data_IF_438030783848
#
_entry.id   IF_438030783848
#
_cell.length_a   1.000
_cell.length_b   1.000
_cell.length_c   1.000
_cell.angle_alpha   90.00
_cell.angle_beta   90.00
_cell.angle_gamma   90.00
#
_symmetry.space_group_name_H-M   'P 1'
#
loop_
_entity.id
_entity.type
_entity.pdbx_description
1 polymer ?
#
# COMPACT_ATOMS: atom_id res chain seq x y z
N UNK A 1 -33.91 34.36 -19.04
CA UNK A 1 -34.64 33.15 -20.12
C UNK A 1 -33.92 32.11 -19.12
N UNK A 2 -34.93 31.92 -19.22
CA UNK A 2 -35.16 30.18 -17.99
C UNK A 2 -35.25 29.10 -18.78
N UNK A 3 -34.00 28.44 -18.62
CA UNK A 3 -34.45 26.63 -19.45
C UNK A 3 -34.10 25.80 -18.08
N UNK A 4 -35.05 25.04 -18.13
CA UNK A 4 -34.97 23.63 -17.44
C UNK A 4 -34.57 22.53 -17.78
N UNK A 5 -33.81 21.40 -16.88
CA UNK A 5 -33.76 20.59 -17.43
C UNK A 5 -33.74 19.48 -15.96
N UNK A 6 -35.28 19.34 -15.90
CA UNK A 6 -36.01 18.04 -16.00
C UNK A 6 -34.45 16.52 -15.99
N UNK A 7 -34.20 16.04 -14.59
CA UNK A 7 -34.00 14.64 -14.55
C UNK A 7 -35.06 13.84 -14.03
N UNK A 8 -35.44 13.13 -15.19
CA UNK A 8 -36.53 11.94 -14.96
C UNK A 8 -36.34 11.03 -13.80
N UNK A 9 -36.25 10.77 -12.29
CA UNK A 9 -36.22 9.47 -11.58
C UNK A 9 -37.13 8.37 -11.86
N UNK A 10 -36.82 7.39 -12.61
CA UNK A 10 -37.16 6.46 -12.84
C UNK A 10 -36.65 5.14 -11.36
N UNK A 11 -38.01 5.04 -10.83
CA UNK A 11 -38.06 4.09 -9.75
C UNK A 11 -38.68 2.75 -10.06
N UNK A 12 -37.80 1.89 -9.82
CA UNK A 12 -38.25 0.23 -10.52
C UNK A 12 -38.01 -0.60 -8.86
N UNK A 13 -39.37 -0.68 -8.63
CA UNK A 13 -38.81 -1.92 -7.39
C UNK A 13 -39.16 -3.24 -7.91
N UNK A 14 -38.05 -3.89 -6.88
CA UNK A 14 -38.34 -5.09 -6.65
C UNK A 14 -38.30 -5.87 -5.64
N UNK A 15 -39.70 -6.25 -5.07
CA UNK A 15 -39.62 -6.96 -4.06
C UNK A 15 -39.37 -8.33 -4.21
N UNK A 16 -38.35 -9.17 -3.38
CA UNK A 16 -38.22 -10.64 -3.03
C UNK A 16 -38.53 -10.69 -1.94
N UNK A 17 -39.82 -11.42 -1.80
CA UNK A 17 -40.18 -12.52 -0.24
C UNK A 17 -39.43 -13.58 -0.06
N UNK A 18 -38.60 -13.35 1.10
CA UNK A 18 -37.88 -14.84 1.75
C UNK A 18 -39.06 -15.74 2.68
N UNK A 19 -39.40 -16.99 1.86
CA UNK A 19 -40.79 -17.78 2.57
C UNK A 19 -39.29 -18.83 3.41
N UNK A 20 -39.18 -18.23 4.94
CA UNK A 20 -38.77 -19.58 5.44
C UNK A 20 -39.62 -20.53 5.71
N UNK A 21 -39.05 -21.76 5.18
CA UNK A 21 -39.63 -23.26 5.49
C UNK A 21 -38.79 -24.15 6.03
N UNK A 22 -38.89 -24.20 7.27
CA UNK A 22 -37.95 -25.01 8.41
C UNK A 22 -38.26 -26.27 8.23
N UNK A 23 -36.83 -27.52 8.70
CA UNK A 23 -36.49 -28.39 8.81
C UNK A 23 -37.79 -29.08 9.23
N UNK A 24 -38.35 -30.22 8.75
CA UNK A 24 -37.94 -31.61 10.08
C UNK A 24 -37.50 -33.38 8.83
N UNK A 25 -36.95 -34.05 9.85
CA UNK A 25 -36.19 -35.04 9.90
C UNK A 25 -37.15 -36.12 9.82
N UNK A 26 -37.03 -37.12 9.44
CA UNK A 26 -36.72 -38.69 9.18
C UNK A 26 -35.74 -39.51 8.54
N UNK A 27 -35.04 -40.20 9.71
CA UNK A 27 -34.86 -41.27 9.41
C UNK A 27 -35.83 -42.66 8.65
N UNK A 28 -34.20 -43.62 7.80
CA UNK A 28 -34.11 -45.57 8.42
C UNK A 28 -34.60 -46.47 7.22
N UNK A 29 -33.40 -46.85 7.41
CA UNK A 29 -33.16 -48.61 7.13
C UNK A 29 -32.91 -49.03 5.79
N UNK A 30 -31.69 -49.55 5.71
CA UNK A 30 -31.81 -50.95 5.21
C UNK A 30 -32.17 -51.56 3.62
N UNK A 31 -31.46 -51.74 2.98
CA UNK A 31 -31.28 -52.78 2.73
C UNK A 31 -29.71 -53.38 1.18
N UNK A 32 -29.66 -54.70 2.04
CA UNK A 32 -28.09 -54.95 1.41
C UNK A 32 -28.58 -55.84 0.27
N UNK A 33 -28.30 -55.83 -1.28
CA UNK A 33 -27.70 -57.43 -2.12
C UNK A 33 -26.93 -56.19 -3.44
N UNK A 34 -25.27 -57.35 -3.52
CA UNK A 34 -24.97 -58.27 -3.83
C UNK A 34 -24.79 -58.38 -5.42
N UNK A 35 -23.92 -58.44 -6.13
CA UNK A 35 -23.36 -59.01 -7.11
C UNK A 35 -23.74 -58.50 -8.19
N UNK A 36 -22.54 -57.84 -9.28
CA UNK A 36 -21.54 -58.63 -10.34
C UNK A 36 -20.81 -58.01 -11.09
N UNK A 37 -19.86 -58.42 -11.29
CA UNK A 37 -18.84 -58.11 -12.13
C UNK A 37 -19.04 -58.60 -13.31
N UNK A 38 -18.17 -57.61 -14.53
CA UNK A 38 -18.32 -58.26 -15.68
C UNK A 38 -16.87 -57.08 -16.78
N UNK A 39 -16.08 -57.61 -16.65
CA UNK A 39 -15.19 -57.41 -17.60
C UNK A 39 -15.58 -57.44 -18.98
N UNK A 40 -14.86 -56.04 -19.31
CA UNK A 40 -15.27 -56.48 -20.99
C UNK A 40 -13.75 -55.67 -21.24
N UNK A 41 -12.90 -55.99 -22.69
CA UNK A 41 -12.06 -55.86 -22.88
C UNK A 41 -11.57 -54.75 -24.02
N UNK A 42 -10.55 -54.34 -24.06
CA UNK A 42 -10.00 -53.38 -24.63
C UNK A 42 -10.25 -53.40 -25.78
N UNK A 43 -10.59 -52.07 -27.12
CA UNK A 43 -9.85 -51.80 -28.51
C UNK A 43 -9.42 -50.93 -28.61
N UNK A 44 -8.18 -50.88 -28.96
CA UNK A 44 -7.35 -49.75 -29.19
C UNK A 44 -8.37 -48.97 -30.79
N UNK A 45 -8.26 -47.74 -30.26
CA UNK A 45 -8.32 -46.17 -31.19
C UNK A 45 -7.44 -45.82 -30.84
N UNK A 46 -6.17 -45.92 -31.47
CA UNK A 46 -5.34 -44.53 -32.09
C UNK A 46 -5.93 -43.28 -33.14
N UNK A 47 -6.31 -42.22 -32.00
CA UNK A 47 -6.62 -41.42 -32.89
C UNK A 47 -5.21 -40.37 -32.54
N UNK A 48 -4.44 -40.05 -33.55
CA UNK A 48 -3.59 -39.01 -33.80
C UNK A 48 -4.47 -37.62 -33.58
N UNK A 49 -4.83 -37.30 -32.53
CA UNK A 49 -5.43 -35.61 -32.40
C UNK A 49 -4.60 -35.14 -32.63
N UNK A 50 -3.91 -34.66 -33.13
CA UNK A 50 -2.88 -33.04 -33.53
C UNK A 50 -3.81 -31.97 -32.88
N UNK A 51 -3.46 -32.35 -31.46
CA UNK A 51 -4.27 -31.07 -30.64
C UNK A 51 -3.31 -30.54 -30.26
N UNK A 52 -2.68 -29.01 -30.92
CA UNK A 52 -1.94 -28.22 -30.85
C UNK A 52 -2.35 -27.35 -29.14
N UNK A 53 -2.37 -27.90 -28.30
CA UNK A 53 -2.43 -27.33 -27.30
C UNK A 53 -1.84 -26.23 -27.31
N UNK A 54 -3.01 -25.10 -27.32
CA UNK A 54 -2.28 -23.65 -26.82
C UNK A 54 -1.70 -23.70 -25.55
N UNK A 55 -0.33 -24.10 -25.13
CA UNK A 55 -0.02 -24.23 -24.08
C UNK A 55 0.04 -22.65 -23.55
N UNK A 56 -1.27 -22.34 -22.90
CA UNK A 56 -1.20 -21.24 -21.86
C UNK A 56 -0.10 -20.72 -20.90
N UNK A 57 0.54 -19.89 -20.59
CA UNK A 57 1.34 -19.45 -20.17
C UNK A 57 1.51 -19.75 -18.69
N UNK A 58 2.30 -19.89 -17.79
CA UNK A 58 2.36 -20.88 -16.25
C UNK A 58 3.83 -19.87 -16.21
N UNK A 59 4.11 -19.30 -15.42
CA UNK A 59 4.99 -19.04 -14.70
C UNK A 59 5.42 -18.61 -13.36
N UNK A 60 6.38 -19.04 -12.41
CA UNK A 60 6.61 -18.88 -10.91
C UNK A 60 7.40 -17.93 -10.60
N UNK A 61 6.54 -17.04 -9.66
CA UNK A 61 7.58 -16.06 -9.31
C UNK A 61 8.02 -16.20 -7.76
N UNK A 62 9.35 -16.41 -7.31
CA UNK A 62 9.75 -16.29 -5.57
C UNK A 62 9.82 -14.95 -5.04
N UNK A 63 9.10 -14.62 -3.71
CA UNK A 63 9.19 -13.65 -3.83
C UNK A 63 10.01 -13.78 -1.88
N UNK A 64 10.37 -12.89 -1.27
CA UNK A 64 10.42 -12.45 -0.03
C UNK A 64 9.61 -12.33 0.70
N UNK A 65 9.75 -13.22 1.95
CA UNK A 65 8.16 -12.73 3.20
C UNK A 65 8.48 -12.75 4.05
N UNK A 66 7.83 -11.82 4.55
CA UNK A 66 8.43 -10.49 5.75
C UNK A 66 7.63 -10.99 6.44
N UNK A 67 6.43 -11.49 6.55
CA UNK A 67 5.25 -12.03 7.72
C UNK A 67 4.34 -12.87 6.78
N UNK A 68 4.31 -14.45 7.86
CA UNK A 68 3.56 -15.32 7.53
C UNK A 68 2.67 -16.36 8.31
N UNK A 69 2.04 -15.74 8.75
CA UNK A 69 1.08 -16.85 9.99
C UNK A 69 1.78 -16.83 11.12
N UNK A 70 2.56 -16.03 11.12
CA UNK A 70 3.87 -16.34 12.46
C UNK A 70 4.43 -17.29 12.09
N UNK A 71 4.67 -17.72 11.32
CA UNK A 71 5.56 -18.99 10.47
C UNK A 71 6.94 -18.31 10.11
N UNK A 72 8.18 -18.84 10.76
CA UNK A 72 9.57 -18.93 10.50
C UNK A 72 9.66 -19.18 8.61
N UNK A 73 9.19 -18.48 8.10
CA UNK A 73 9.74 -18.33 6.45
C UNK A 73 10.03 -16.88 5.46
N UNK A 74 11.23 -17.51 4.78
CA UNK A 74 11.79 -16.38 4.38
C UNK A 74 11.56 -16.25 2.81
N UNK A 75 11.37 -17.12 2.21
CA UNK A 75 10.83 -17.71 0.68
C UNK A 75 9.43 -18.10 1.12
N UNK A 76 8.88 -17.69 -0.15
CA UNK A 76 7.52 -18.10 -0.95
C UNK A 76 7.33 -17.91 -2.63
N UNK A 77 6.90 -18.67 -3.19
CA UNK A 77 6.98 -18.88 -4.52
C UNK A 77 5.26 -18.94 -4.75
N UNK A 78 4.90 -17.51 -5.96
CA UNK A 78 3.51 -17.50 -6.30
C UNK A 78 3.68 -18.30 -8.14
N UNK A 79 2.38 -19.14 -8.21
CA UNK A 79 1.75 -19.22 -9.10
C UNK A 79 1.36 -18.21 -9.69
N UNK A 80 1.45 -18.06 -11.58
CA UNK A 80 0.86 -17.36 -12.48
C UNK A 80 0.41 -18.19 -13.25
N UNK A 81 -0.85 -18.64 -13.29
CA UNK A 81 -1.61 -19.50 -14.68
C UNK A 81 -2.12 -18.54 -15.28
N UNK A 82 -1.91 -18.53 -16.53
CA UNK A 82 -3.14 -18.23 -18.10
C UNK A 82 -4.13 -18.97 -17.95
N UNK A 83 -5.28 -18.38 -17.78
CA UNK A 83 -6.63 -19.39 -17.97
C UNK A 83 -7.36 -19.68 -19.45
N UNK A 84 -7.89 -17.70 -19.51
CA UNK A 84 -8.30 -17.36 -20.89
C UNK A 84 -8.13 -16.67 -21.50
N UNK A 85 -8.34 -16.52 -22.96
CA UNK A 85 -8.02 -14.89 -23.39
C UNK A 85 -9.49 -14.30 -24.20
N UNK A 86 -9.31 -13.19 -23.80
CA UNK A 86 -10.91 -12.05 -24.14
C UNK A 86 -10.26 -11.00 -25.04
N UNK A 87 -11.29 -10.30 -25.57
CA UNK A 87 -10.89 -9.32 -26.46
C UNK A 87 -10.33 -8.05 -25.93
N UNK A 88 -10.36 -8.05 -24.29
CA UNK A 88 -10.11 -7.17 -23.83
C UNK A 88 -8.58 -7.20 -23.35
N UNK A 89 -8.13 -8.44 -22.73
CA UNK A 89 -7.18 -8.73 -21.74
C UNK A 89 -7.04 -10.48 -21.71
N UNK A 90 -6.26 -10.76 -21.28
CA UNK A 90 -5.86 -12.14 -20.59
C UNK A 90 -6.25 -12.27 -19.06
N UNK A 91 -6.68 -13.25 -18.69
CA UNK A 91 -7.32 -13.78 -17.50
C UNK A 91 -6.23 -14.79 -16.83
N UNK A 92 -5.43 -14.33 -15.92
CA UNK A 92 -4.36 -14.74 -14.72
C UNK A 92 -5.41 -15.34 -13.31
N UNK A 93 -4.77 -16.70 -12.69
CA UNK A 93 -4.91 -16.90 -11.55
C UNK A 93 -3.70 -16.75 -10.80
N UNK A 94 -3.82 -15.98 -9.68
CA UNK A 94 -2.39 -15.83 -8.73
C UNK A 94 -2.68 -16.61 -7.81
N UNK A 95 -1.89 -17.94 -7.55
CA UNK A 95 -2.22 -18.32 -5.72
C UNK A 95 -0.30 -18.57 -5.15
N UNK A 96 -0.51 -18.35 -3.71
CA UNK A 96 0.95 -19.35 -3.30
C UNK A 96 0.73 -20.82 -3.28
N UNK A 97 2.34 -20.70 -3.61
CA UNK A 97 2.52 -21.95 -3.87
C UNK A 97 2.94 -22.49 -2.51
N UNK A 98 2.20 -23.37 -1.67
CA UNK A 98 3.17 -23.61 -0.34
C UNK A 98 2.28 -25.02 0.39
N UNK A 99 3.70 -25.87 1.17
CA UNK A 99 3.08 -26.95 1.39
C UNK A 99 1.95 -27.10 2.45
N UNK A 100 1.42 -26.27 2.99
CA UNK A 100 0.47 -25.80 3.85
C UNK A 100 -0.59 -24.80 3.49
N UNK A 101 -0.61 -24.40 1.92
CA UNK A 101 -1.46 -23.64 1.25
C UNK A 101 -2.48 -24.07 1.27
N UNK A 102 -3.20 -25.73 0.93
CA UNK A 102 -4.03 -26.30 0.69
C UNK A 102 -5.05 -26.15 2.26
N UNK A 103 -4.83 -25.95 3.24
CA UNK A 103 -5.34 -25.88 4.25
C UNK A 103 -5.49 -24.25 4.89
N UNK A 104 -5.19 -23.23 3.55
CA UNK A 104 -5.55 -21.93 3.70
C UNK A 104 -6.54 -21.34 2.68
N UNK A 105 -7.29 -20.70 3.05
CA UNK A 105 -8.19 -20.34 2.33
C UNK A 105 -8.17 -18.86 1.96
N UNK A 106 -6.56 -18.44 1.79
CA UNK A 106 -5.73 -17.24 1.49
C UNK A 106 -4.84 -17.38 1.14
N UNK A 107 -4.60 -18.50 0.26
CA UNK A 107 -3.54 -19.13 -0.70
C UNK A 107 -4.28 -18.49 -2.20
N UNK A 108 -5.57 -18.46 -1.97
CA UNK A 108 -5.67 -17.71 -3.62
C UNK A 108 -5.67 -16.25 -3.72
N UNK A 109 -5.13 -15.93 -4.51
CA UNK A 109 -4.72 -14.13 -4.48
C UNK A 109 -5.94 -13.58 -4.66
N UNK A 110 -6.66 -14.14 -5.99
CA UNK A 110 -7.75 -14.26 -6.83
C UNK A 110 -7.80 -14.56 -8.60
N UNK A 111 -8.16 -14.23 -9.14
CA UNK A 111 -8.40 -14.20 -10.61
C UNK A 111 -8.51 -12.50 -11.02
N UNK A 112 -7.91 -12.55 -12.54
CA UNK A 112 -7.36 -11.44 -12.67
C UNK A 112 -7.49 -10.71 -14.01
N UNK A 113 -8.21 -10.26 -14.58
CA UNK A 113 -8.39 -9.83 -15.68
C UNK A 113 -7.11 -8.48 -16.31
N UNK A 114 -6.64 -8.81 -16.59
CA UNK A 114 -5.32 -7.72 -17.18
C UNK A 114 -5.57 -6.99 -18.73
N UNK A 115 -5.45 -6.04 -18.54
CA UNK A 115 -6.75 -4.98 -19.81
C UNK A 115 -4.82 -4.24 -20.16
N UNK A 116 -5.21 -3.99 -21.29
CA UNK A 116 -3.78 -2.58 -22.12
C UNK A 116 -3.90 -1.35 -20.56
N UNK A 117 -4.90 -1.12 -20.02
CA UNK A 117 -4.83 0.57 -18.93
C UNK A 117 -5.31 -0.22 -17.51
N UNK A 118 -5.83 -1.75 -17.71
CA UNK A 118 -6.42 -1.86 -16.01
C UNK A 118 -6.27 -3.52 -15.73
N UNK A 119 -6.27 -3.54 -14.24
CA UNK A 119 -6.81 -5.50 -13.79
C UNK A 119 -8.13 -5.19 -12.96
N UNK A 120 -8.89 -5.94 -13.24
CA UNK A 120 -10.03 -6.97 -12.90
C UNK A 120 -9.69 -7.72 -11.79
N UNK A 121 -9.99 -7.85 -10.51
CA UNK A 121 -10.12 -8.80 -9.71
C UNK A 121 -11.24 -9.02 -9.24
N UNK A 122 -11.32 -10.77 -9.42
CA UNK A 122 -12.88 -11.37 -8.66
C UNK A 122 -12.15 -12.45 -7.77
N UNK A 123 -12.75 -11.72 -6.42
CA UNK A 123 -11.99 -12.29 -4.77
C UNK A 123 -12.39 -13.77 -5.14
N UNK A 124 -11.58 -14.86 -4.54
CA UNK A 124 -11.64 -16.46 -4.23
C UNK A 124 -12.22 -17.13 -5.88
N UNK A 125 -11.63 -18.23 -5.30
CA UNK A 125 -11.64 -19.36 -6.64
C UNK A 125 -13.04 -20.06 -6.76
N UNK A 126 -13.41 -19.67 -8.88
CA UNK A 126 -14.66 -19.95 -8.87
C UNK A 126 -14.22 -21.31 -9.72
N UNK A 127 -15.72 -22.03 -9.71
CA UNK A 127 -15.48 -23.46 -10.35
C UNK A 127 -15.23 -23.33 -11.84
N UNK A 128 -15.55 -22.08 -12.60
CA UNK A 128 -15.42 -21.83 -13.69
C UNK A 128 -14.80 -20.29 -14.37
N UNK A 129 -14.13 -20.10 -15.42
CA UNK A 129 -13.27 -19.32 -15.10
C UNK A 129 -14.57 -17.95 -15.60
N UNK A 130 -14.91 -16.80 -14.94
CA UNK A 130 -15.59 -15.99 -15.42
C UNK A 130 -15.42 -15.20 -16.59
N UNK A 131 -16.66 -14.99 -17.10
CA UNK A 131 -16.81 -14.42 -18.16
C UNK A 131 -16.25 -13.00 -18.57
N UNK A 132 -15.46 -12.09 -19.32
CA UNK A 132 -15.29 -10.81 -19.84
C UNK A 132 -15.84 -9.85 -19.33
N UNK A 133 -17.65 -10.19 -19.65
CA UNK A 133 -18.73 -8.89 -19.22
C UNK A 133 -18.94 -9.09 -17.32
N UNK A 134 -18.16 -10.54 -16.92
CA UNK A 134 -18.24 -10.46 -15.29
C UNK A 134 -17.69 -9.82 -14.61
N UNK A 135 -16.12 -9.61 -15.23
CA UNK A 135 -15.32 -8.95 -15.01
C UNK A 135 -15.41 -7.24 -15.24
N UNK A 136 -15.91 -6.99 -16.02
CA UNK A 136 -16.12 -5.58 -16.17
C UNK A 136 -17.06 -5.06 -15.75
N UNK A 137 -18.41 -5.91 -15.38
CA UNK A 137 -19.79 -5.53 -14.45
C UNK A 137 -18.92 -5.96 -12.82
N UNK A 138 -18.70 -6.63 -12.67
CA UNK A 138 -18.64 -7.05 -10.78
C UNK A 138 -17.78 -7.30 -10.37
N UNK A 139 -15.94 -7.20 -11.39
CA UNK A 139 -14.32 -7.20 -10.88
C UNK A 139 -14.34 -5.83 -10.01
N UNK A 140 -13.35 -5.91 -8.83
CA UNK A 140 -12.92 -5.11 -8.57
C UNK A 140 -11.87 -4.77 -9.31
N UNK A 141 -11.63 -2.86 -9.61
CA UNK A 141 -10.31 -2.34 -10.31
C UNK A 141 -9.52 -2.54 -9.55
N UNK A 142 -8.17 -2.95 -9.65
CA UNK A 142 -7.06 -3.43 -8.77
C UNK A 142 -5.99 -2.57 -9.08
N UNK A 143 -5.79 -2.34 -10.35
CA UNK A 143 -5.18 -1.42 -11.40
C UNK A 143 -5.64 -0.48 -11.91
N UNK A 144 -5.07 0.81 -11.97
CA UNK A 144 -5.74 2.13 -12.65
C UNK A 144 -4.46 3.08 -12.71
N UNK A 145 -4.20 3.33 -14.27
CA UNK A 145 -3.22 4.81 -14.16
C UNK A 145 -3.95 6.19 -13.72
N UNK A 146 -4.90 5.71 -12.99
CA UNK A 146 -5.98 6.70 -12.32
C UNK A 146 -6.16 6.91 -10.99
N UNK A 147 -5.77 7.55 -10.00
CA UNK A 147 -6.11 7.01 -8.23
C UNK A 147 -7.62 7.26 -8.22
N UNK A 148 -8.18 6.24 -7.25
CA UNK A 148 -9.86 5.89 -6.88
C UNK A 148 -9.66 5.91 -5.22
N UNK A 149 -11.19 5.96 -5.37
CA UNK A 149 -11.45 5.26 -3.97
C UNK A 149 -13.18 5.09 -4.22
N UNK A 150 -13.45 4.52 -4.37
CA UNK A 150 -14.86 3.95 -3.92
C UNK A 150 -15.25 2.93 -2.42
N UNK A 151 -16.44 2.69 -2.50
CA UNK A 151 -16.68 2.00 -1.31
C UNK A 151 -17.95 0.90 -1.98
N UNK A 152 -17.23 -0.71 -1.99
CA UNK A 152 -18.07 -1.48 -2.64
C UNK A 152 -18.36 -3.03 -1.30
N UNK A 153 -19.61 -2.58 -1.18
CA UNK A 153 -20.33 -3.49 -0.14
C UNK A 153 -19.53 -3.15 1.00
N UNK A 154 -19.51 -2.16 1.15
CA UNK A 154 -19.21 -2.07 3.20
C UNK A 154 -17.08 -1.94 2.83
N UNK A 155 -16.43 -2.62 1.72
CA UNK A 155 -15.23 -2.62 1.93
C UNK A 155 -14.82 -0.91 1.11
N UNK A 156 -13.39 -0.46 1.58
CA UNK A 156 -13.31 1.05 0.64
C UNK A 156 -12.09 0.35 -0.08
N UNK A 157 -11.82 0.14 -1.35
CA UNK A 157 -10.93 0.11 -2.62
C UNK A 157 -10.43 1.51 -2.82
N UNK A 158 -9.37 1.21 -2.62
CA UNK A 158 -8.38 2.72 -2.95
C UNK A 158 -6.72 2.41 -3.81
N UNK A 159 -7.02 3.19 -4.73
CA UNK A 159 -5.80 2.72 -5.99
C UNK A 159 -5.38 4.51 -6.11
N UNK A 160 -3.89 4.04 -5.59
CA UNK A 160 -2.72 4.95 -5.89
C UNK A 160 -1.98 4.54 -7.02
N UNK A 161 -1.24 5.57 -7.93
CA UNK A 161 -0.47 5.12 -9.06
C UNK A 161 0.58 6.58 -8.74
N UNK A 162 1.66 6.31 -9.04
CA UNK A 162 2.86 7.59 -9.10
C UNK A 162 3.36 7.61 -10.45
N UNK A 163 3.25 6.45 -11.57
CA UNK A 163 3.69 6.58 -12.59
C UNK A 163 4.83 5.18 -13.22
N UNK A 164 4.70 4.49 -11.57
CA UNK A 164 5.85 3.59 -11.59
C UNK A 164 5.12 2.46 -10.97
N UNK A 165 4.54 2.58 -10.04
CA UNK A 165 3.77 1.24 -8.72
C UNK A 165 2.45 1.98 -8.77
N UNK A 166 1.68 0.86 -8.81
CA UNK A 166 0.35 0.86 -8.74
C UNK A 166 -0.01 0.25 -7.65
N UNK A 167 -0.39 1.14 -6.18
CA UNK A 167 -1.78 0.32 -4.96
C UNK A 167 -2.35 0.11 -4.79
N UNK A 168 -3.20 -0.89 -5.32
CA UNK A 168 -4.52 -0.95 -4.49
C UNK A 168 -4.56 -1.43 -3.06
N UNK A 169 -5.14 -0.99 -2.01
CA UNK A 169 -5.79 -0.86 -0.97
C UNK A 169 -7.18 -1.40 -0.49
N UNK A 170 -7.57 -2.83 -0.37
CA UNK A 170 -9.35 -3.23 -0.08
C UNK A 170 -9.34 -3.18 1.67
N UNK A 171 -9.50 -2.65 2.23
CA UNK A 171 -9.86 -2.78 3.94
C UNK A 171 -11.39 -2.68 4.06
N UNK A 172 -12.16 -2.84 5.32
CA UNK A 172 -13.49 -2.32 6.00
C UNK A 172 -12.71 -1.43 7.28
N UNK A 173 -14.07 -0.09 7.21
CA UNK A 173 -13.69 0.89 8.36
C UNK A 173 -14.44 0.04 9.16
N UNK A 174 -15.64 -0.45 9.48
CA UNK A 174 -16.55 -1.09 9.92
C UNK A 174 -16.37 -2.73 10.93
N UNK A 175 -16.15 -2.04 11.41
CA UNK A 175 -15.70 -3.87 12.55
C UNK A 175 -14.18 -3.88 12.83
N UNK A 176 -13.68 -3.97 14.36
CA UNK A 176 -12.73 -4.58 14.95
C UNK A 176 -11.75 -5.84 14.16
N UNK A 177 -12.31 -6.87 13.33
CA UNK A 177 -12.28 -7.91 12.93
C UNK A 177 -12.02 -7.82 11.33
N UNK A 178 -12.08 -6.52 10.60
CA UNK A 178 -12.36 -6.03 9.34
C UNK A 178 -10.89 -7.11 8.15
N UNK A 179 -11.37 -8.15 7.57
CA UNK A 179 -10.30 -8.57 6.50
C UNK A 179 -9.49 -7.16 5.79
N UNK A 180 -8.43 -6.88 5.58
CA UNK A 180 -7.44 -6.53 4.27
C UNK A 180 -6.75 -6.89 3.32
N UNK A 181 -6.08 -6.07 2.48
CA UNK A 181 -5.83 -6.46 1.36
C UNK A 181 -4.89 -5.75 0.73
N UNK A 182 -3.53 -5.65 0.45
CA UNK A 182 -3.10 -4.38 -1.08
C UNK A 182 -2.35 -5.35 -1.66
N UNK A 183 -2.27 -5.06 -2.56
CA UNK A 183 -1.51 -5.44 -4.31
C UNK A 183 -1.12 -4.09 -4.23
N UNK A 184 0.57 -4.48 -4.75
CA UNK A 184 0.94 -3.28 -5.67
C UNK A 184 2.50 -3.86 -7.06
N UNK A 185 1.60 -3.33 -7.82
CA UNK A 185 1.77 -3.89 -9.66
C UNK A 185 2.80 -2.78 -9.74
N UNK A 186 3.81 -3.14 -10.93
CA UNK A 186 4.89 -2.58 -11.73
C UNK A 186 4.11 -2.17 -12.93
N UNK A 187 4.95 -0.96 -14.11
CA UNK A 187 3.96 -0.40 -15.40
C UNK A 187 3.78 -1.77 -16.33
N UNK A 188 4.62 -3.01 -15.70
CA UNK A 188 4.04 -4.14 -16.62
C UNK A 188 3.04 -5.10 -16.41
N UNK A 189 2.46 -4.62 -15.17
CA UNK A 189 1.29 -5.40 -14.32
C UNK A 189 1.96 -6.73 -14.04
N UNK A 190 2.94 -6.81 -13.30
CA UNK A 190 3.74 -7.63 -12.59
C UNK A 190 3.20 -7.63 -10.83
N UNK A 191 2.92 -8.18 -10.09
CA UNK A 191 2.61 -8.47 -8.64
C UNK A 191 4.12 -8.13 -8.08
N UNK A 192 4.57 -7.07 -7.54
CA UNK A 192 5.68 -7.13 -6.86
C UNK A 192 5.42 -6.88 -5.32
N UNK A 193 4.64 -6.40 -4.56
CA UNK A 193 3.97 -6.74 -3.05
C UNK A 193 2.69 -7.16 -2.66
N UNK A 194 2.26 -7.85 -1.84
CA UNK A 194 1.07 -8.36 -1.45
C UNK A 194 1.36 -8.07 0.00
N UNK A 195 0.20 -7.86 0.81
CA UNK A 195 0.01 -7.71 2.18
C UNK A 195 -1.57 -8.22 2.31
N UNK A 196 -1.83 -8.87 3.42
CA UNK A 196 -2.94 -9.36 3.56
C UNK A 196 -3.05 -9.78 5.27
N UNK A 197 -4.46 -9.45 6.05
CA UNK A 197 -4.73 -9.86 7.68
C UNK A 197 -5.88 -9.01 8.09
N UNK A 198 -6.23 -9.35 9.22
CA UNK A 198 -7.20 -9.01 9.78
C UNK A 198 -7.11 -8.13 11.23
N UNK A 199 -8.03 -7.09 10.96
CA UNK A 199 -7.65 -5.96 12.04
C UNK A 199 -6.54 -5.41 12.46
N UNK A 200 -6.21 -5.49 13.58
CA UNK A 200 -4.61 -5.11 13.86
C UNK A 200 -3.26 -5.67 13.42
N UNK A 201 -3.87 -6.36 12.38
CA UNK A 201 -2.52 -6.99 11.54
C UNK A 201 -2.45 -8.47 12.27
N UNK A 202 -3.78 -9.22 12.51
CA UNK A 202 -3.58 -10.56 12.89
C UNK A 202 -3.47 -11.22 11.79
N UNK A 203 -2.82 -11.88 11.90
CA UNK A 203 -2.56 -13.53 10.86
C UNK A 203 -2.41 -12.82 9.65
N UNK A 204 -0.93 -11.93 9.75
CA UNK A 204 -0.58 -11.43 8.35
C UNK A 204 0.58 -12.14 7.50
N UNK A 205 -0.31 -12.17 5.84
CA UNK A 205 0.61 -12.88 5.36
C UNK A 205 1.18 -11.21 3.98
N UNK A 206 2.55 -11.46 4.07
CA UNK A 206 3.19 -10.11 3.90
C UNK A 206 4.21 -11.01 2.47
N UNK A 207 4.59 -10.64 1.76
CA UNK A 207 5.80 -10.44 0.84
C UNK A 207 5.67 -9.77 -0.35
N UNK A 208 7.11 -9.43 -0.65
CA UNK A 208 7.28 -8.75 -1.76
C UNK A 208 8.56 -8.92 -2.26
N UNK A 209 8.96 -8.75 -3.95
CA UNK A 209 9.89 -8.52 -4.36
C UNK A 209 11.27 -7.56 -3.61
N UNK A 210 12.07 -8.30 -3.29
CA UNK A 210 13.24 -7.51 -2.45
C UNK A 210 14.15 -7.08 -3.58
N UNK A 211 14.07 -6.02 -3.73
CA UNK A 211 14.48 -4.59 -4.12
C UNK A 211 15.91 -4.57 -3.25
N UNK A 212 17.03 -5.11 -3.32
CA UNK A 212 18.36 -4.34 -3.25
C UNK A 212 18.46 -3.21 -3.52
N UNK A 213 18.23 -2.27 -2.49
CA UNK A 213 17.84 -1.09 -2.81
C UNK A 213 19.56 -0.39 -3.59
N UNK A 214 20.40 -0.88 -2.59
CA UNK A 214 22.10 -0.16 -3.14
C UNK A 214 22.44 -0.39 -4.61
N UNK A 215 21.94 -1.68 -5.07
CA UNK A 215 22.28 -2.21 -6.15
C UNK A 215 20.78 -1.01 -7.47
N UNK A 216 19.75 -1.02 -7.05
CA UNK A 216 18.87 -0.10 -7.51
C UNK A 216 19.52 1.12 -8.02
N UNK A 217 19.37 1.29 -6.62
CA UNK A 217 20.63 3.15 -6.85
C UNK A 217 22.10 2.79 -7.55
N UNK A 218 22.53 1.72 -7.79
CA UNK A 218 24.00 1.77 -8.27
C UNK A 218 23.54 2.33 -9.50
N UNK A 219 22.52 2.24 -10.21
CA UNK A 219 22.46 2.93 -11.71
C UNK A 219 22.27 4.09 -11.72
N UNK A 220 22.12 4.61 -11.21
CA UNK A 220 21.79 6.38 -10.86
C UNK A 220 22.88 6.85 -10.96
N UNK A 221 22.77 8.52 -11.56
CA UNK A 221 23.83 8.98 -10.91
C UNK A 221 23.38 10.01 -9.09
N UNK A 222 24.55 10.53 -8.71
CA UNK A 222 24.28 11.64 -7.59
C UNK A 222 24.23 12.96 -8.53
N UNK A 223 23.01 13.12 -8.03
CA UNK A 223 22.65 14.61 -7.85
C UNK A 223 23.04 15.52 -7.36
N UNK A 224 23.79 16.91 -7.87
CA UNK A 224 24.35 18.08 -6.96
C UNK A 224 22.87 18.39 -6.62
N UNK A 225 22.91 17.96 -4.78
CA UNK A 225 21.47 18.99 -3.89
C UNK A 225 22.51 20.61 -4.42
N UNK A 226 20.96 21.19 -3.90
CA UNK A 226 21.07 22.34 -3.26
C UNK A 226 19.98 23.07 -2.26
N UNK A 227 20.46 24.35 -2.12
CA UNK A 227 19.26 24.43 -0.45
C UNK A 227 17.73 24.73 -1.03
N UNK A 228 17.23 24.73 -2.28
CA UNK A 228 16.16 24.63 -2.63
C UNK A 228 15.41 23.61 -2.12
N UNK A 229 16.01 22.27 -2.27
CA UNK A 229 15.73 20.77 -1.76
C UNK A 229 15.25 20.97 -1.04
N UNK A 230 15.43 21.86 0.17
CA UNK A 230 15.00 21.85 1.87
C UNK A 230 13.86 22.43 1.49
N UNK A 231 13.71 23.31 0.70
CA UNK A 231 11.78 23.83 0.56
C UNK A 231 11.15 23.24 0.36
N UNK A 232 9.69 23.58 1.27
CA UNK A 232 8.33 22.80 0.74
C UNK A 232 7.62 23.97 0.74
N UNK A 233 6.41 24.04 0.64
CA UNK A 233 5.29 25.02 0.43
C UNK A 233 4.06 24.62 1.44
N UNK A 234 3.25 24.79 1.99
CA UNK A 234 2.30 24.70 3.26
C UNK A 234 1.41 25.90 3.09
N UNK A 235 0.04 25.93 2.67
CA UNK A 235 -1.29 26.86 2.98
C UNK A 235 -0.67 28.11 2.54
N UNK A 236 0.10 28.01 0.95
CA UNK A 236 0.68 29.39 0.87
C UNK A 236 1.70 29.64 1.18
N UNK A 237 2.51 29.55 1.77
CA UNK A 237 3.34 29.52 2.69
C UNK A 237 4.83 28.74 2.04
N UNK A 238 6.02 29.53 1.94
CA UNK A 238 7.11 29.02 1.55
C UNK A 238 7.96 28.74 3.01
N UNK A 239 8.37 27.62 3.31
CA UNK A 239 9.37 27.42 4.27
C UNK A 239 10.51 27.11 3.29
N UNK A 240 12.09 27.26 4.37
CA UNK A 240 13.28 26.93 3.76
C UNK A 240 14.23 26.74 4.80
N UNK A 241 15.97 26.01 4.41
CA UNK A 241 16.36 26.32 5.93
C UNK A 241 16.91 27.24 6.41
N UNK A 242 16.58 27.14 7.72
CA UNK A 242 17.22 28.35 8.52
C UNK A 242 16.01 28.96 8.73
N UNK A 243 14.42 28.63 8.34
CA UNK A 243 13.45 29.15 9.04
C UNK A 243 13.65 29.31 10.36
N UNK A 244 12.86 30.31 11.11
CA UNK A 244 12.82 30.33 13.00
C UNK A 244 11.49 29.67 12.78
N UNK A 245 11.19 29.10 14.04
CA UNK A 245 9.99 28.55 14.48
C UNK A 245 9.25 29.57 15.12
N UNK A 246 9.26 30.96 15.37
CA UNK A 246 8.31 32.00 15.11
C UNK A 246 7.86 32.20 13.28
N UNK A 247 8.34 32.12 12.62
CA UNK A 247 7.63 32.34 11.77
C UNK A 247 6.60 31.08 11.09
N UNK A 248 6.76 30.06 11.47
CA UNK A 248 6.01 28.75 11.32
C UNK A 248 4.39 29.45 12.10
N UNK A 249 4.52 30.05 13.24
CA UNK A 249 3.64 30.49 14.00
C UNK A 249 3.03 31.39 13.80
N UNK A 250 4.06 32.85 13.31
CA UNK A 250 3.40 33.92 12.62
C UNK A 250 2.42 33.88 11.32
N UNK A 251 2.84 33.36 10.71
CA UNK A 251 2.34 32.67 9.12
C UNK A 251 1.16 31.68 9.49
N UNK A 252 1.31 30.58 10.27
CA UNK A 252 0.41 29.53 10.27
C UNK A 252 -0.88 30.17 11.73
N UNK A 253 -0.49 30.38 12.66
CA UNK A 253 -0.61 30.31 13.72
C UNK A 253 -0.46 29.09 14.61
N UNK A 254 -1.23 28.58 15.77
CA UNK A 254 -0.75 27.16 16.01
C UNK A 254 -2.09 26.56 15.90
N UNK A 255 -1.67 25.26 15.62
CA UNK A 255 -2.42 24.40 15.01
C UNK A 255 -3.54 24.28 15.70
N UNK A 256 -4.69 23.52 15.23
CA UNK A 256 -5.93 23.54 16.24
C UNK A 256 -5.82 22.78 18.03
N UNK A 257 -6.52 22.57 18.65
CA UNK A 257 -6.23 21.83 19.83
C UNK A 257 -4.94 21.85 20.48
N UNK A 258 -3.73 22.59 20.13
CA UNK A 258 -2.74 22.90 20.36
C UNK A 258 -2.49 22.93 21.54
N UNK A 259 -3.17 23.90 22.71
CA UNK A 259 -2.92 24.16 24.13
C UNK A 259 -3.78 23.07 24.57
N UNK A 260 -4.70 21.97 24.02
CA UNK A 260 -5.32 20.98 24.57
C UNK A 260 -4.72 19.92 24.19
N UNK A 261 -3.47 19.82 23.41
CA UNK A 261 -2.38 18.72 23.20
C UNK A 261 -1.28 18.75 24.25
N UNK A 262 -1.62 19.85 24.99
CA UNK A 262 -0.47 19.95 26.23
C UNK A 262 0.51 20.68 25.76
N UNK A 263 0.25 21.55 24.48
CA UNK A 263 1.10 22.77 23.88
C UNK A 263 2.30 21.84 23.17
N UNK A 264 2.13 20.37 23.00
CA UNK A 264 2.51 19.69 21.80
C UNK A 264 3.67 19.33 22.26
N UNK A 265 4.01 19.60 23.72
CA UNK A 265 5.10 18.87 24.83
C UNK A 265 5.06 16.91 24.48
N UNK A 266 6.30 16.92 23.99
CA UNK A 266 7.32 15.49 23.93
C UNK A 266 8.20 15.07 24.80
N UNK A 267 9.28 15.58 25.30
CA UNK A 267 9.74 15.60 26.43
C UNK A 267 10.38 16.46 27.02
N UNK A 268 11.54 16.01 27.89
CA UNK A 268 12.50 16.92 28.44
C UNK A 268 13.33 16.62 29.12
N UNK A 269 14.17 15.63 28.54
CA UNK A 269 15.48 14.71 28.95
C UNK A 269 16.83 15.30 28.29
N UNK A 270 16.27 16.15 27.31
CA UNK A 270 17.93 16.63 26.69
C UNK A 270 17.58 18.20 25.61
N UNK A 271 16.41 18.49 26.85
CA UNK A 271 15.61 19.96 26.52
C UNK A 271 14.41 20.05 26.43
N UNK A 272 13.75 21.26 26.47
CA UNK A 272 12.14 21.04 26.57
C UNK A 272 11.75 20.88 24.67
N UNK A 273 11.52 19.64 24.77
CA UNK A 273 11.11 19.19 22.93
C UNK A 273 9.59 19.28 23.22
N UNK A 274 9.64 19.95 22.10
CA UNK A 274 7.64 20.03 21.78
C UNK A 274 7.55 20.53 20.36
N UNK A 275 6.40 19.96 19.74
CA UNK A 275 6.18 20.32 18.44
C UNK A 275 4.77 21.13 17.98
N UNK A 276 5.11 21.62 16.57
CA UNK A 276 3.63 21.90 15.90
C UNK A 276 3.35 21.05 15.27
N UNK A 277 1.88 20.30 15.03
CA UNK A 277 1.55 19.37 14.03
C UNK A 277 0.29 20.33 13.50
N UNK A 278 0.34 20.25 12.14
CA UNK A 278 -0.91 20.77 11.32
C UNK A 278 -1.46 19.96 10.49
N UNK A 279 -2.85 19.86 10.39
CA UNK A 279 -3.35 21.16 10.96
C UNK A 279 -4.28 21.30 12.70
N UNK A 280 -4.05 20.29 13.17
CA UNK A 280 -4.47 19.82 14.11
C UNK A 280 -3.54 18.61 15.05
N UNK A 281 -2.85 19.73 16.77
CA UNK A 281 -2.15 18.75 17.09
C UNK A 281 -2.59 17.79 18.00
N UNK A 282 -4.19 17.39 17.93
CA UNK A 282 -4.70 16.60 18.62
C UNK A 282 -4.90 15.28 17.42
N UNK A 283 -4.83 15.07 16.35
CA UNK A 283 -4.82 14.22 15.19
C UNK A 283 -3.52 13.75 14.36
N UNK A 284 -3.06 13.02 14.94
CA UNK A 284 -1.68 12.00 14.08
C UNK A 284 -2.17 11.48 13.27
N UNK A 285 -3.37 10.94 12.81
CA UNK A 285 -3.30 10.51 11.61
C UNK A 285 -3.87 11.41 10.44
N UNK A 286 -4.26 12.50 10.62
CA UNK A 286 -4.26 13.86 9.83
C UNK A 286 -3.76 14.84 9.85
N UNK A 287 -2.78 14.81 9.74
CA UNK A 287 -1.43 15.73 9.97
C UNK A 287 -0.62 15.74 8.40
N UNK A 288 -0.55 16.70 7.89
CA UNK A 288 0.19 17.21 7.12
C UNK A 288 1.27 17.49 7.19
N UNK A 289 1.81 17.72 8.29
CA UNK A 289 3.54 18.89 8.75
C UNK A 289 3.45 18.65 10.34
N UNK A 290 4.52 17.66 10.25
CA UNK A 290 5.09 18.15 11.91
C UNK A 290 6.61 18.83 12.27
N UNK A 291 6.69 20.00 12.70
CA UNK A 291 8.10 20.50 13.16
C UNK A 291 8.28 20.61 14.35
N UNK A 292 8.91 19.59 14.73
CA UNK A 292 9.71 19.58 16.34
C UNK A 292 10.93 20.28 16.81
N UNK A 293 10.92 21.00 17.67
CA UNK A 293 11.44 22.53 18.23
C UNK A 293 11.75 21.81 19.70
N UNK A 294 13.09 22.36 20.25
CA UNK A 294 13.96 22.12 21.07
C UNK A 294 14.52 23.54 21.89
N UNK A 295 14.05 23.36 23.00
CA UNK A 295 15.00 24.30 23.56
C UNK A 295 15.69 23.80 25.24
N UNK A 296 16.84 23.81 24.71
CA UNK A 296 18.35 23.14 25.45
C UNK A 296 18.07 23.70 27.24
N UNK A 297 17.26 25.17 27.60
CA UNK A 297 17.59 25.54 28.47
C UNK A 297 16.34 25.03 29.31
N UNK A 298 15.65 24.20 28.67
CA UNK A 298 14.27 23.95 29.24
C UNK A 298 12.68 24.91 29.44
N UNK A 299 13.01 25.83 28.87
CA UNK A 299 12.34 26.85 28.89
C UNK A 299 11.52 26.82 27.81
N UNK A 300 10.10 26.08 27.92
CA UNK A 300 8.87 26.58 26.54
C UNK A 300 8.70 27.76 25.89
N UNK A 301 9.21 27.47 24.42
CA UNK A 301 9.77 28.90 23.34
C UNK A 301 10.63 29.46 23.84
N UNK A 302 11.76 29.06 24.58
CA UNK A 302 13.01 29.79 24.89
C UNK A 302 13.48 30.60 23.94
N UNK A 303 14.06 31.37 24.67
CA UNK A 303 14.83 32.17 23.08
C UNK A 303 16.36 31.50 22.46
N UNK A 304 16.55 29.90 23.43
CA UNK A 304 17.43 29.53 22.78
C UNK A 304 17.02 28.49 21.99
N UNK A 305 15.43 28.35 21.47
CA UNK A 305 14.93 27.30 21.02
C UNK A 305 15.39 27.37 19.10
N UNK A 306 15.53 26.29 18.79
CA UNK A 306 15.65 25.44 17.46
C UNK A 306 14.74 25.00 17.01
N UNK A 307 14.60 24.18 15.47
CA UNK A 307 14.05 23.00 15.27
C UNK A 307 14.90 22.10 14.77
N UNK A 308 14.35 20.92 15.43
CA UNK A 308 15.10 19.50 15.49
C UNK A 308 15.19 19.16 13.94
N UNK A 309 14.06 18.44 13.84
CA UNK A 309 13.65 18.06 12.16
C UNK A 309 11.99 18.47 11.88
N UNK A 310 11.99 18.61 10.74
CA UNK A 310 10.34 18.81 9.81
C UNK A 310 9.73 17.31 9.31
N UNK A 311 8.82 16.95 9.38
CA UNK A 311 8.37 15.53 8.79
C UNK A 311 7.27 16.59 7.65
N UNK A 312 7.25 15.76 6.29
CA UNK A 312 6.86 16.31 5.84
C UNK A 312 5.52 14.80 5.19
N UNK A 313 4.33 14.95 6.13
CA UNK A 313 3.55 13.91 6.23
C UNK A 313 2.69 13.81 4.60
N UNK A 314 2.16 14.78 4.50
CA UNK A 314 1.27 14.78 3.05
C UNK A 314 1.87 16.08 2.54
N UNK A 315 2.81 16.35 2.71
CA UNK A 315 3.35 17.77 2.15
C UNK A 315 4.60 17.54 1.09
N UNK A 316 4.26 17.59 -0.52
CA UNK A 316 5.55 17.32 -0.88
C UNK A 316 6.61 17.65 -1.02
N UNK A 317 7.80 17.00 -0.91
CA UNK A 317 9.47 18.17 -1.24
C UNK A 317 9.18 19.23 -2.25
N UNK A 318 10.03 20.02 -2.66
CA UNK A 318 10.22 20.97 -3.54
C UNK A 318 10.49 20.35 -5.06
N UNK A 319 10.70 18.84 -4.98
CA UNK A 319 11.35 18.26 -6.31
C UNK A 319 9.72 16.99 -6.51
N UNK A 320 8.65 17.75 -6.00
CA UNK A 320 7.62 17.34 -6.49
C UNK A 320 7.27 15.40 -6.14
N UNK A 321 8.22 15.05 -4.80
CA UNK A 321 8.22 13.86 -4.21
C UNK A 321 7.53 13.82 -2.73
N UNK A 322 6.99 12.83 -2.37
CA UNK A 322 5.55 12.87 -1.03
C UNK A 322 5.36 11.24 -0.76
N UNK A 323 4.97 11.50 0.31
CA UNK A 323 4.72 9.98 0.77
C UNK A 323 3.48 9.41 0.18
N UNK A 324 4.04 7.73 0.18
CA UNK A 324 2.79 7.15 -0.48
C UNK A 324 3.69 6.72 -2.13
N UNK A 325 4.40 7.80 -2.28
CA UNK A 325 5.40 7.94 -4.21
C UNK A 325 6.16 6.79 -3.32
N UNK A 326 6.74 6.12 -5.01
CA UNK A 326 7.64 4.72 -5.12
C UNK A 326 9.29 5.19 -5.08
N UNK A 327 10.05 4.45 -4.87
CA UNK A 327 11.49 4.91 -4.82
C UNK A 327 12.19 4.84 -6.59
N UNK A 328 11.30 4.75 -7.40
CA UNK A 328 11.38 5.12 -8.75
C UNK A 328 11.37 6.67 -9.14
N UNK A 329 10.51 7.34 -8.60
CA UNK A 329 10.16 8.79 -8.10
C UNK A 329 11.29 9.22 -7.45
N UNK A 330 11.63 8.84 -6.62
CA UNK A 330 13.44 9.46 -5.92
C UNK A 330 14.53 9.37 -6.80
N UNK A 331 14.34 7.87 -7.09
CA UNK A 331 15.60 7.90 -8.05
C UNK A 331 15.73 8.84 -9.69
N UNK A 332 14.42 9.17 -9.91
CA UNK A 332 14.72 9.89 -11.13
C UNK A 332 14.77 11.39 -10.53
N UNK A 333 14.56 11.93 -9.51
CA UNK A 333 14.48 13.39 -9.20
C UNK A 333 15.58 13.55 -7.97
N UNK A 334 15.96 12.70 -7.47
CA UNK A 334 17.12 13.00 -6.57
C UNK A 334 18.17 12.54 -7.15
N UNK A 335 17.88 11.30 -7.89
CA UNK A 335 19.44 10.48 -8.01
C UNK A 335 19.99 9.49 -7.14
N UNK A 336 21.21 9.27 -7.34
CA UNK A 336 21.52 8.54 -5.96
C UNK A 336 21.70 8.98 -4.70
N UNK A 337 21.12 8.24 -3.50
CA UNK A 337 21.60 8.83 -2.27
C UNK A 337 22.62 8.90 -1.70
N UNK A 338 23.21 9.97 -0.72
CA UNK A 338 24.89 9.66 -0.03
C UNK A 338 24.82 8.70 0.60
N UNK A 339 23.80 8.00 1.47
CA UNK A 339 23.61 6.47 2.53
C UNK A 339 22.60 6.27 2.72
N UNK A 340 22.74 4.52 2.47
CA UNK A 340 21.36 4.06 2.19
C UNK A 340 21.69 3.09 4.03
N UNK A 341 20.85 2.83 4.67
CA UNK A 341 20.78 2.81 5.98
C UNK A 341 19.25 1.90 6.65
N UNK A 342 19.34 0.84 7.54
CA UNK A 342 18.51 0.10 7.81
C UNK A 342 17.79 1.97 9.14
N UNK A 343 16.09 1.87 9.19
CA UNK A 343 15.72 2.46 9.95
C UNK A 343 15.48 2.09 11.33
N UNK A 344 14.83 3.19 11.93
CA UNK A 344 14.63 2.83 13.56
C UNK A 344 13.15 2.39 13.49
N UNK A 345 12.30 2.17 12.49
CA UNK A 345 11.08 1.45 12.51
C UNK A 345 11.92 -0.10 12.02
N UNK A 346 11.84 -1.25 12.44
CA UNK A 346 11.94 -2.36 11.61
C UNK A 346 11.57 -2.69 10.43
N UNK A 347 12.24 -3.57 9.66
CA UNK A 347 12.11 -3.58 8.08
C UNK A 347 12.17 -2.39 7.17
N UNK A 348 12.31 -0.86 7.84
CA UNK A 348 11.80 0.15 6.85
C UNK A 348 13.84 0.23 6.83
N UNK A 349 13.57 0.90 5.66
CA UNK A 349 15.06 1.74 4.97
C UNK A 349 15.28 3.31 4.79
N UNK A 350 16.44 3.78 5.30
CA UNK A 350 16.47 5.09 5.50
C UNK A 350 17.09 5.30 4.25
N UNK A 351 16.85 6.37 3.18
CA UNK A 351 17.54 6.71 2.31
C UNK A 351 17.99 8.41 2.38
N UNK A 352 19.13 8.79 2.39
CA UNK A 352 19.38 10.05 3.33
C UNK A 352 20.36 10.86 2.20
N UNK A 353 20.17 11.68 1.71
CA UNK A 353 20.38 13.24 1.20
C UNK A 353 20.92 14.22 2.00
N UNK A 354 22.40 14.26 1.74
CA UNK A 354 23.09 14.93 2.56
C UNK A 354 22.97 16.82 2.22
N UNK A 355 22.94 17.81 2.57
CA UNK A 355 23.57 19.50 2.14
C UNK A 355 23.88 20.29 3.44
N UNK A 356 24.96 20.51 3.22
CA UNK A 356 25.35 21.49 4.07
C UNK A 356 25.45 20.99 5.47
N UNK A 357 25.38 19.81 6.41
CA UNK A 357 25.42 18.79 6.92
C UNK A 357 23.58 18.84 7.58
N UNK A 358 22.90 19.19 6.94
CA UNK A 358 21.28 18.84 6.85
C UNK A 358 20.92 17.77 6.54
N UNK A 359 19.68 16.96 6.71
CA UNK A 359 20.06 16.18 5.61
C UNK A 359 18.46 15.76 5.28
N UNK A 360 17.99 15.00 3.76
CA UNK A 360 16.51 15.09 3.83
C UNK A 360 16.67 13.08 3.72
N UNK A 361 15.73 13.16 4.35
CA UNK A 361 15.73 11.71 4.51
C UNK A 361 14.38 10.85 4.04
N UNK A 362 13.73 9.89 3.53
CA UNK A 362 13.15 9.58 2.59
C UNK A 362 13.07 8.09 3.73
N UNK A 363 12.02 7.79 4.41
CA UNK A 363 11.84 6.48 5.25
C UNK A 363 10.78 5.01 4.01
N UNK A 364 11.42 4.03 3.72
CA UNK A 364 11.11 3.23 2.38
C UNK A 364 10.29 2.13 3.07
N UNK A 365 9.33 1.47 2.88
CA UNK A 365 8.54 0.98 2.95
C UNK A 365 8.98 -0.44 2.57
N UNK A 366 8.68 -1.76 2.59
CA UNK A 366 8.96 -3.33 1.97
C UNK A 366 8.24 -3.10 0.90
N UNK A 367 7.24 -2.22 0.51
CA UNK A 367 6.51 -2.21 -0.89
C UNK A 367 7.05 -1.70 -1.45
N UNK A 368 8.87 -0.90 -1.22
CA UNK A 368 8.77 0.60 -1.96
C UNK A 368 8.42 1.63 -1.98
N UNK A 369 7.34 2.11 -1.58
CA UNK A 369 6.88 3.68 -1.30
C UNK A 369 8.01 3.68 -0.09
N UNK A 370 7.07 5.32 -0.48
CA UNK A 370 7.99 5.98 0.75
C UNK A 370 6.43 6.49 1.95
N UNK A 371 7.51 6.08 3.47
CA UNK A 371 6.36 6.40 4.10
C UNK A 371 6.11 7.51 4.84
N UNK A 372 7.82 8.05 5.04
CA UNK A 372 7.44 9.31 5.49
C UNK A 372 9.24 9.73 5.52
N UNK A 373 9.18 11.35 5.27
CA UNK A 373 9.82 12.51 4.79
C UNK A 373 10.23 13.37 5.69
N UNK A 374 11.55 13.01 6.05
CA UNK A 374 12.07 14.15 7.39
C UNK A 374 13.16 14.93 6.63
N UNK A 375 12.94 16.39 7.15
CA UNK A 375 13.87 17.09 6.75
C UNK A 375 14.77 17.28 8.57
N UNK A 376 16.10 16.62 8.42
CA UNK A 376 17.28 16.33 9.93
C UNK A 376 17.86 17.67 9.80
N UNK A 377 17.67 18.98 10.61
CA UNK A 377 18.48 20.07 11.02
C UNK A 377 19.35 20.25 11.57
N UNK A 378 19.13 19.02 12.80
CA UNK A 378 19.93 19.11 13.64
C UNK A 378 21.42 18.51 13.47
N UNK A 379 22.24 20.03 13.62
CA UNK A 379 23.85 19.82 13.24
C UNK A 379 24.06 18.60 13.61
N UNK A 380 24.77 18.10 12.80
CA UNK A 380 26.23 17.12 13.07
C UNK A 380 26.66 17.96 14.32
N UNK A 381 26.38 17.20 15.56
CA UNK A 381 27.07 17.76 16.71
C UNK A 381 26.84 18.86 17.16
N UNK A 382 25.51 18.79 18.07
CA UNK A 382 25.67 19.63 19.39
C UNK A 382 26.89 19.54 20.39
N UNK A 383 27.83 20.61 20.30
CA UNK A 383 28.04 21.17 21.64
C UNK A 383 28.16 22.33 21.46
N UNK A 384 27.89 23.64 21.08
CA UNK A 384 28.18 24.87 21.82
C UNK A 384 28.26 24.74 23.00
N UNK A 385 29.18 24.17 23.43
CA UNK A 385 29.69 23.91 25.45
C UNK A 385 30.97 25.36 25.00
N UNK A 386 30.41 26.33 25.60
CA UNK A 386 31.05 27.74 26.19
C UNK A 386 31.40 28.81 25.47
N UNK A 387 30.77 29.81 25.75
CA UNK A 387 31.46 31.14 25.93
C UNK A 387 30.75 31.67 27.24
#
# INVERSE_FOLDING_TARGET
MKNIKLLSVFLFTGLILCSCKSSDDAEMSHEAADSETSDIDTSDYESDDDSLENELSKSDTTYEVFNFLDEDISEISVKKAQLESYDSGDVYSLMIDNEKSDELDRSDLGLFLITEDKIYMIPGNTDDVPSEDDFLADGIEVYSEKPASVEIDGQIVKISNDGYLCKCSIYSETGESGFYSNYVWDEDKELVYYKSGYGAENEPIEFGTKENLSDFFSEYSAEDLNKEDFCFDYQNYSFALGTDYNEYIDNLGYPENFEDNNCGFISNDEGYRWQLQYPDAGNYENSDLRIVCVSPENEYEGSDTYIDFINLISVPTSRDVSCGDSIYSIAEKYGRPDEIQPSSYAEYTDLIYEYDGNKLIFTILPDNTISNINIDLSKLGKNPSSK
#
